data_IF_077781001077
#
_entry.id   IF_077781001077
#
_cell.length_a   1.000
_cell.length_b   1.000
_cell.length_c   1.000
_cell.angle_alpha   90.00
_cell.angle_beta   90.00
_cell.angle_gamma   90.00
#
_symmetry.space_group_name_H-M   'P 1'
#
loop_
_entity.id
_entity.type
_entity.pdbx_description
1 polymer ?
#
# COMPACT_ATOMS: atom_id res chain seq x y z
N UNK A 1 -1.32 -7.86 -5.27
CA UNK A 1 0.24 -7.52 -4.96
C UNK A 1 0.64 -8.22 -6.21
N UNK A 2 2.11 -7.12 -6.75
CA UNK A 2 3.15 -8.05 -7.90
C UNK A 2 4.04 -7.37 -7.41
N UNK A 3 5.20 -8.51 -8.33
CA UNK A 3 6.30 -7.83 -8.17
C UNK A 3 7.25 -7.93 -6.50
N UNK A 4 7.36 -9.47 -6.65
CA UNK A 4 7.95 -9.67 -5.11
C UNK A 4 9.23 -10.23 -5.31
N UNK A 5 9.90 -9.68 -6.15
CA UNK A 5 11.61 -10.35 -6.39
C UNK A 5 12.32 -9.36 -5.23
N UNK A 6 11.85 -8.97 -5.15
CA UNK A 6 12.72 -8.16 -3.49
C UNK A 6 11.89 -8.47 -2.02
N UNK A 7 11.13 -9.02 -2.03
CA UNK A 7 10.36 -9.91 -0.78
C UNK A 7 11.08 -11.00 -0.30
N UNK A 8 12.09 -10.50 1.04
CA UNK A 8 12.27 -11.93 1.28
C UNK A 8 11.67 -11.83 3.09
N UNK A 9 11.71 -13.40 3.29
CA UNK A 9 11.80 -13.89 4.55
C UNK A 9 12.57 -12.60 6.00
N UNK A 10 12.37 -12.64 7.03
CA UNK A 10 12.80 -11.93 7.80
C UNK A 10 13.40 -12.96 8.93
N UNK A 11 14.47 -12.39 9.66
CA UNK A 11 15.05 -13.86 10.15
C UNK A 11 14.26 -14.31 11.58
N UNK A 12 13.68 -15.08 11.92
CA UNK A 12 13.05 -15.87 13.31
C UNK A 12 14.01 -15.41 14.38
N UNK A 13 13.25 -14.66 15.78
CA UNK A 13 12.04 -14.45 15.54
C UNK A 13 11.50 -13.12 15.33
N UNK A 14 11.93 -12.54 14.62
CA UNK A 14 12.08 -10.92 14.09
C UNK A 14 10.02 -11.58 13.65
N UNK A 15 9.48 -10.18 13.64
CA UNK A 15 8.39 -10.28 12.81
C UNK A 15 8.44 -8.67 12.89
N UNK A 16 7.85 -8.05 11.82
CA UNK A 16 7.68 -6.61 11.21
C UNK A 16 5.91 -6.29 11.58
N UNK A 17 5.90 -5.10 11.97
CA UNK A 17 4.32 -4.93 11.77
C UNK A 17 3.94 -4.20 10.45
N UNK A 18 4.73 -3.37 9.73
CA UNK A 18 4.97 -2.95 8.47
C UNK A 18 4.31 -1.28 8.45
N UNK A 19 4.49 -1.00 10.21
CA UNK A 19 4.01 0.51 10.66
C UNK A 19 5.14 1.32 10.90
N UNK A 20 5.86 0.69 11.65
CA UNK A 20 7.42 0.79 12.33
C UNK A 20 7.51 2.16 11.33
N UNK A 21 8.37 3.73 11.73
CA UNK A 21 9.55 3.77 11.08
C UNK A 21 10.58 2.97 10.76
N UNK A 22 10.68 2.79 9.41
CA UNK A 22 12.32 1.83 8.97
C UNK A 22 13.51 2.78 9.92
N UNK A 23 14.25 1.68 10.19
CA UNK A 23 15.74 2.23 10.87
C UNK A 23 16.44 1.37 10.28
N UNK A 24 18.16 1.77 9.97
CA UNK A 24 19.04 0.79 9.57
C UNK A 24 18.79 -0.67 11.19
N UNK A 25 18.65 -2.21 10.10
CA UNK A 25 18.47 -3.14 11.90
C UNK A 25 17.56 -3.83 11.78
N UNK A 26 16.22 -2.54 11.81
CA UNK A 26 14.87 -3.62 11.87
C UNK A 26 14.27 -3.78 10.89
N UNK A 27 14.20 -3.95 9.59
CA UNK A 27 13.63 -4.61 8.73
C UNK A 27 12.43 -4.04 8.42
N UNK A 28 12.31 -2.76 8.75
CA UNK A 28 10.30 -2.13 8.63
C UNK A 28 10.58 -1.62 6.63
N UNK A 29 9.59 -1.85 6.31
CA UNK A 29 8.90 -1.53 5.09
C UNK A 29 8.22 -0.38 4.89
N UNK A 30 7.24 -0.29 5.99
CA UNK A 30 6.20 0.80 5.79
C UNK A 30 4.97 0.22 4.86
N UNK A 31 4.72 -0.84 4.31
CA UNK A 31 4.13 -1.14 3.66
C UNK A 31 2.64 -0.72 3.96
N UNK A 32 2.17 -1.37 5.02
CA UNK A 32 1.12 -0.85 5.82
C UNK A 32 0.52 0.53 5.75
N UNK A 33 1.31 1.15 6.09
CA UNK A 33 1.77 2.47 6.27
C UNK A 33 1.39 3.36 4.98
N UNK A 34 1.97 2.58 3.67
CA UNK A 34 1.80 3.38 2.47
C UNK A 34 0.28 2.94 1.81
N UNK A 35 -0.40 1.69 2.33
CA UNK A 35 -1.67 1.39 2.21
C UNK A 35 -2.53 1.93 2.97
N UNK A 36 -2.07 2.41 4.25
CA UNK A 36 -3.20 3.34 5.29
C UNK A 36 -3.22 4.75 4.81
N UNK A 37 -2.05 5.17 3.96
CA UNK A 37 -2.65 6.57 3.08
C UNK A 37 -3.16 6.51 2.00
N UNK A 38 -2.81 5.68 1.07
CA UNK A 38 -3.50 5.19 0.05
C UNK A 38 -5.25 5.13 0.29
N UNK A 39 -5.57 4.34 1.37
CA UNK A 39 -7.01 3.95 1.60
C UNK A 39 -7.91 5.73 2.02
N UNK A 40 -7.19 6.19 2.81
CA UNK A 40 -7.26 7.59 3.13
C UNK A 40 -7.45 8.64 2.00
N UNK A 41 -6.60 8.47 1.09
CA UNK A 41 -6.68 9.86 -0.27
C UNK A 41 -7.89 9.04 -0.86
N UNK A 42 -8.78 7.91 -1.10
CA UNK A 42 -9.25 6.94 -1.89
C UNK A 42 -10.67 7.05 -1.00
N UNK A 43 -10.34 7.60 0.37
CA UNK A 43 -11.89 8.04 0.65
C UNK A 43 -11.64 9.64 0.65
N UNK A 44 -11.13 10.50 1.03
CA UNK A 44 -11.18 12.07 0.89
C UNK A 44 -11.07 12.05 -0.57
N UNK A 45 -11.21 11.34 -1.74
CA UNK A 45 -11.77 11.43 -2.90
C UNK A 45 -12.85 11.80 -3.40
N UNK A 46 -12.92 12.70 -4.27
CA UNK A 46 -14.74 13.43 -4.61
C UNK A 46 -15.60 11.94 -5.15
N UNK A 47 -16.94 12.19 -5.59
CA UNK A 47 -17.35 11.16 -6.07
C UNK A 47 -17.51 11.15 -7.60
N UNK A 48 -16.66 9.91 -8.08
CA UNK A 48 -16.27 9.89 -9.85
C UNK A 48 -17.69 10.03 -10.29
N UNK A 49 -17.53 11.26 -11.37
CA UNK A 49 -19.04 11.29 -12.48
C UNK A 49 -18.64 10.28 -13.37
N UNK A 50 -19.34 9.28 -13.00
CA UNK A 50 -19.25 8.31 -14.41
C UNK A 50 -20.28 8.83 -15.41
N UNK A 51 -19.65 9.32 -16.83
CA UNK A 51 -19.95 9.93 -17.33
C UNK A 51 -20.40 8.99 -18.36
N UNK A 52 -21.82 8.48 -18.44
CA UNK A 52 -22.22 7.45 -19.32
C UNK A 52 -22.21 7.44 -20.75
N UNK A 53 -21.10 6.59 -21.34
CA UNK A 53 -20.87 6.71 -22.70
C UNK A 53 -21.92 6.28 -23.99
N UNK A 54 -22.35 7.57 -23.73
CA UNK A 54 -23.75 7.10 -24.68
C UNK A 54 -23.11 7.46 -25.98
N UNK A 55 -21.73 7.89 -26.23
CA UNK A 55 -21.54 7.51 -27.89
C UNK A 55 -20.55 6.48 -28.03
N UNK A 56 -21.09 5.21 -28.46
CA UNK A 56 -20.66 4.21 -29.13
C UNK A 56 -22.21 3.18 -29.56
N UNK A 57 -23.19 4.23 -30.37
CA UNK A 57 -23.99 3.56 -31.25
C UNK A 57 -24.09 4.85 -32.41
#
# INVERSE_FOLDING_TARGET
MIDFAKSSPVEPPKTLNHRSTWVPGNSEDGYLTGIDNLVKILEDMPPVEVRATEELR
#
